data_IF_420739005552
#
_entry.id   IF_420739005552
#
_cell.length_a   1.000
_cell.length_b   1.000
_cell.length_c   1.000
_cell.angle_alpha   90.00
_cell.angle_beta   90.00
_cell.angle_gamma   90.00
#
_symmetry.space_group_name_H-M   'P 1'
#
loop_
_entity.id
_entity.type
_entity.pdbx_description
1 polymer ?
#
# COMPACT_ATOMS: atom_id res chain seq x y z
N UNK A 1 -14.53 -7.34 -9.35
CA UNK A 1 -14.04 -7.15 -7.78
C UNK A 1 -12.72 -6.43 -7.78
N UNK A 2 -11.81 -7.49 -8.28
CA UNK A 2 -10.40 -7.00 -8.56
C UNK A 2 -9.93 -5.99 -8.82
N UNK A 3 -10.62 -5.16 -9.96
CA UNK A 3 -10.38 -3.40 -10.33
C UNK A 3 -10.62 -2.48 -8.77
N UNK A 4 -11.53 -3.05 -7.98
CA UNK A 4 -11.65 -2.20 -6.44
C UNK A 4 -10.36 -2.70 -5.85
N UNK A 5 -9.47 -3.78 -5.49
CA UNK A 5 -8.59 -4.25 -4.48
C UNK A 5 -7.22 -3.45 -4.99
N UNK A 6 -7.32 -3.85 -6.64
CA UNK A 6 -5.96 -2.65 -6.48
C UNK A 6 -5.90 -0.95 -6.94
N UNK A 7 -7.11 -0.66 -6.63
CA UNK A 7 -7.44 0.75 -6.69
C UNK A 7 -7.59 1.17 -5.24
N UNK A 8 -7.83 0.13 -4.18
CA UNK A 8 -8.08 0.43 -2.55
C UNK A 8 -6.30 0.42 -2.47
N UNK A 9 -5.63 -0.10 -2.85
CA UNK A 9 -4.27 -0.52 -2.30
C UNK A 9 -3.19 0.68 -2.97
N UNK A 10 -3.55 1.53 -4.11
CA UNK A 10 -2.97 2.37 -4.64
C UNK A 10 -3.08 3.87 -3.83
N UNK A 11 -4.74 3.87 -2.88
CA UNK A 11 -4.85 4.63 -2.32
C UNK A 11 -4.40 4.49 -0.95
N UNK A 12 -4.04 3.45 -0.54
CA UNK A 12 -3.65 3.09 1.19
C UNK A 12 -2.17 3.64 0.87
N UNK A 13 -1.36 2.97 0.16
CA UNK A 13 0.54 3.72 -0.61
C UNK A 13 0.55 5.25 -0.17
N UNK A 14 -0.75 6.27 -0.70
CA UNK A 14 -0.50 7.14 -0.95
C UNK A 14 -0.97 8.33 0.27
N UNK A 15 -2.07 7.61 0.85
CA UNK A 15 -2.59 8.06 1.78
C UNK A 15 -1.40 8.11 3.29
N UNK A 16 -0.66 6.76 3.18
CA UNK A 16 0.16 6.08 4.83
C UNK A 16 1.64 7.01 4.25
N UNK A 17 1.87 7.36 3.06
CA UNK A 17 2.92 8.32 2.99
C UNK A 17 2.72 9.59 3.37
N UNK A 18 1.61 9.94 2.99
CA UNK A 18 1.08 11.65 3.32
C UNK A 18 1.08 11.73 4.59
N UNK A 19 0.79 10.54 5.41
CA UNK A 19 0.50 10.34 6.88
C UNK A 19 1.78 10.25 7.35
N UNK A 20 2.64 9.54 7.23
CA UNK A 20 4.31 9.70 7.60
C UNK A 20 4.57 11.01 7.48
N UNK A 21 4.82 11.44 6.38
CA UNK A 21 5.26 13.19 6.46
C UNK A 21 4.50 13.97 7.20
N UNK A 22 3.09 13.59 7.12
CA UNK A 22 2.37 14.76 8.29
C UNK A 22 2.90 14.23 9.98
N UNK A 23 3.37 13.25 10.20
CA UNK A 23 3.52 12.85 11.76
C UNK A 23 5.33 13.11 12.14
N UNK A 24 5.80 13.63 10.57
CA UNK A 24 7.43 13.93 10.62
C UNK A 24 7.50 15.54 10.91
N UNK A 25 6.40 16.35 10.22
CA UNK A 25 6.33 17.85 10.64
C UNK A 25 5.70 18.26 11.70
N UNK A 26 4.87 17.10 12.51
CA UNK A 26 3.88 17.55 13.57
C UNK A 26 5.32 17.29 14.56
N UNK A 27 5.76 16.05 14.86
CA UNK A 27 7.01 15.87 15.70
C UNK A 27 8.23 16.88 15.18
N UNK A 28 8.38 17.59 14.45
CA UNK A 28 9.29 18.70 14.49
C UNK A 28 8.37 20.00 15.32
N UNK A 29 7.28 20.30 14.95
CA UNK A 29 6.95 21.61 15.31
C UNK A 29 6.45 21.01 16.68
N UNK A 30 6.11 20.27 17.63
CA UNK A 30 5.98 19.80 18.56
C UNK A 30 7.48 20.06 19.37
N UNK A 31 8.43 19.99 18.54
CA UNK A 31 9.53 20.03 19.48
C UNK A 31 10.34 21.44 19.28
N UNK A 32 9.71 22.11 18.22
CA UNK A 32 9.60 23.76 18.71
C UNK A 32 9.02 24.70 19.27
N UNK A 33 8.05 24.19 19.28
CA UNK A 33 6.74 24.17 20.62
C UNK A 33 7.32 24.31 21.61
N UNK A 34 7.74 23.09 22.49
CA UNK A 34 8.14 22.81 23.63
C UNK A 34 9.23 23.92 24.05
N UNK A 35 10.59 24.00 23.02
CA UNK A 35 11.36 24.86 23.20
C UNK A 35 10.68 26.25 23.40
N UNK A 36 10.06 26.82 22.30
CA UNK A 36 9.64 28.31 22.88
C UNK A 36 8.63 28.37 24.19
N UNK A 37 8.12 27.06 25.01
CA UNK A 37 7.42 26.91 26.25
C UNK A 37 7.81 27.49 27.28
N UNK A 38 9.32 26.89 27.11
CA UNK A 38 10.47 26.96 28.20
C UNK A 38 11.14 28.06 27.78
N UNK A 39 11.58 28.65 26.88
CA UNK A 39 11.74 30.21 26.76
C UNK A 39 11.30 31.18 27.51
N UNK A 40 9.73 30.65 26.85
CA UNK A 40 8.65 31.58 27.88
C UNK A 40 8.52 31.54 29.37
N UNK A 41 8.62 30.41 29.46
CA UNK A 41 8.65 30.13 31.11
C UNK A 41 9.99 30.48 32.00
N UNK A 42 10.81 30.62 31.64
CA UNK A 42 12.15 31.27 31.68
C UNK A 42 12.35 32.48 32.05
N UNK A 43 11.51 33.30 31.24
CA UNK A 43 11.34 34.66 30.71
C UNK A 43 10.26 34.86 31.97
N UNK A 44 9.27 34.57 31.91
CA UNK A 44 8.23 34.25 33.04
C UNK A 44 9.09 34.34 34.36
N UNK A 45 9.60 33.64 34.76
CA UNK A 45 9.68 33.16 36.09
C UNK A 45 11.19 34.05 36.13
N UNK A 46 11.94 34.70 35.52
CA UNK A 46 12.57 35.97 35.63
C UNK A 46 11.52 37.28 36.04
N UNK A 47 10.63 37.81 35.28
CA UNK A 47 9.88 38.51 35.64
C UNK A 47 9.02 38.41 36.94
N UNK A 48 8.53 37.55 37.22
CA UNK A 48 8.18 37.01 38.27
C UNK A 48 8.92 36.14 39.86
N UNK A 49 10.44 36.81 39.76
CA UNK A 49 11.27 36.21 40.31
C UNK A 49 11.14 36.43 41.91
N UNK A 50 10.53 38.32 42.11
CA UNK A 50 9.63 38.67 43.59
C UNK A 50 8.88 37.43 44.01
N UNK A 51 7.60 37.00 43.29
CA UNK A 51 7.07 36.11 43.76
C UNK A 51 7.00 34.52 43.82
N UNK A 52 8.10 34.64 43.42
CA UNK A 52 8.66 33.23 43.40
C UNK A 52 8.21 32.12 42.25
N UNK A 53 8.81 33.21 41.07
CA UNK A 53 8.30 32.98 39.77
C UNK A 53 7.22 32.36 39.35
N UNK A 54 6.43 31.53 37.91
CA UNK A 54 5.49 31.25 37.59
C UNK A 54 4.32 30.50 39.07
N UNK A 55 5.41 29.72 39.51
CA UNK A 55 5.19 28.43 40.36
C UNK A 55 4.61 29.09 41.69
N UNK A 56 5.10 30.06 42.53
CA UNK A 56 4.61 30.87 43.45
C UNK A 56 3.73 31.78 42.77
N UNK A 57 3.64 32.72 42.04
CA UNK A 57 2.55 33.43 41.59
C UNK A 57 1.61 32.55 41.65
N UNK A 58 1.49 31.51 40.65
CA UNK A 58 -0.23 30.98 40.76
C UNK A 58 -0.50 30.30 41.98
N UNK A 59 0.57 30.09 42.93
CA UNK A 59 0.42 28.68 44.07
C UNK A 59 0.25 27.44 43.59
N UNK A 60 0.84 27.12 42.34
CA UNK A 60 1.20 25.79 41.92
C UNK A 60 1.63 24.70 42.52
N UNK A 61 1.21 23.58 42.83
CA UNK A 61 1.83 22.35 44.30
C UNK A 61 2.84 21.24 42.93
N UNK A 62 2.60 21.29 41.90
CA UNK A 62 3.27 20.86 41.03
C UNK A 62 4.12 21.80 39.78
N UNK A 63 5.06 22.14 40.32
CA UNK A 63 6.13 23.30 39.74
C UNK A 63 6.98 22.66 38.94
N UNK A 64 7.25 21.48 38.36
CA UNK A 64 7.89 20.82 37.34
C UNK A 64 7.55 20.49 36.31
N UNK A 65 7.57 21.83 35.27
CA UNK A 65 7.39 21.49 33.65
C UNK A 65 8.16 20.42 33.07
N UNK A 66 7.70 19.48 33.21
CA UNK A 66 8.59 18.30 32.07
C UNK A 66 7.24 18.00 30.89
N UNK A 67 8.19 18.24 29.76
CA UNK A 67 7.29 18.07 28.60
C UNK A 67 8.13 16.53 28.05
N UNK A 68 7.61 15.84 27.76
CA UNK A 68 8.31 14.80 27.12
C UNK A 68 9.25 14.28 25.46
N UNK A 69 10.12 14.45 25.32
CA UNK A 69 10.62 14.50 24.16
C UNK A 69 10.40 12.92 23.03
N UNK A 70 8.89 13.18 22.65
CA UNK A 70 8.55 12.37 22.16
C UNK A 70 9.36 11.96 20.44
N UNK A 71 9.76 13.09 20.23
CA UNK A 71 10.04 13.27 18.89
C UNK A 71 10.72 11.69 17.83
N UNK A 72 11.66 11.32 18.18
CA UNK A 72 12.56 10.46 18.28
C UNK A 72 11.36 8.93 18.06
N UNK A 73 10.48 8.65 18.69
CA UNK A 73 9.53 7.46 18.66
C UNK A 73 8.30 8.13 17.54
N UNK A 74 7.92 9.21 17.38
CA UNK A 74 7.06 9.41 16.40
C UNK A 74 7.71 9.58 14.96
N UNK A 75 9.20 9.62 15.05
CA UNK A 75 9.86 10.17 13.65
C UNK A 75 10.02 8.43 13.22
N UNK A 76 10.22 7.43 14.79
CA UNK A 76 10.49 5.98 13.67
C UNK A 76 9.62 5.54 13.66
N UNK A 77 8.43 5.69 14.54
CA UNK A 77 7.08 4.99 13.61
C UNK A 77 6.76 5.67 12.00
N UNK A 78 6.66 6.82 12.05
CA UNK A 78 6.66 7.36 10.29
C UNK A 78 7.23 6.69 10.24
N UNK A 79 8.62 6.65 10.11
CA UNK A 79 9.62 5.77 9.20
C UNK A 79 9.66 4.15 9.29
N UNK A 80 8.68 3.85 9.97
CA UNK A 80 8.02 2.19 9.73
C UNK A 80 6.79 1.92 9.24
N UNK A 81 5.64 3.19 9.64
CA UNK A 81 4.93 3.39 8.11
C UNK A 81 5.58 3.53 6.48
N UNK A 82 6.29 4.44 6.87
CA UNK A 82 6.96 4.44 5.14
C UNK A 82 7.29 3.10 4.28
N UNK A 83 8.21 2.51 5.16
CA UNK A 83 8.73 0.97 4.88
C UNK A 83 7.70 0.31 4.13
N UNK A 84 6.48 0.17 5.22
CA UNK A 84 5.19 -1.00 4.81
C UNK A 84 4.52 -0.03 3.80
N UNK A 85 4.72 0.89 3.38
CA UNK A 85 3.54 1.94 1.89
C UNK A 85 4.45 1.72 0.78
N UNK A 86 6.13 1.19 1.28
CA UNK A 86 6.80 0.93 -0.36
C UNK A 86 6.66 -0.19 -0.97
N UNK A 87 5.43 -1.49 -0.71
CA UNK A 87 5.45 -2.31 -1.60
C UNK A 87 5.06 -2.15 -2.60
N UNK A 88 5.89 -2.30 -3.51
CA UNK A 88 5.28 -2.22 -4.99
C UNK A 88 4.55 -2.73 -4.92
N UNK A 89 3.18 -2.32 -5.76
CA UNK A 89 2.10 -2.70 -6.47
C UNK A 89 2.69 -3.88 -7.04
N UNK A 90 2.28 -5.36 -6.92
CA UNK A 90 2.71 -6.67 -7.58
C UNK A 90 1.40 -6.30 -8.71
N UNK A 91 1.36 -5.56 -9.47
CA UNK A 91 0.86 -5.37 -11.02
C UNK A 91 0.82 -7.28 -10.88
N UNK A 92 -0.40 -7.59 -10.66
CA UNK A 92 -0.70 -8.86 -11.15
C UNK A 92 -0.58 -9.45 -12.70
N UNK A 93 0.87 -9.39 -13.24
CA UNK A 93 0.97 -9.34 -14.77
C UNK A 93 0.29 -10.76 -15.14
N UNK A 94 -1.30 -10.75 -15.29
CA UNK A 94 -1.53 -12.19 -15.76
C UNK A 94 -1.38 -13.06 -16.29
N UNK A 95 -0.73 -13.57 -14.86
CA UNK A 95 -0.22 -15.48 -14.77
C UNK A 95 -1.41 -15.97 -14.85
N UNK A 96 -2.56 -16.25 -14.55
CA UNK A 96 -3.58 -16.47 -14.83
C UNK A 96 -3.96 -16.53 -16.46
N UNK A 97 -3.65 -15.75 -17.34
CA UNK A 97 -3.94 -15.25 -18.92
C UNK A 97 -3.23 -16.28 -19.68
N UNK A 98 -1.57 -16.04 -19.61
CA UNK A 98 -0.35 -17.03 -19.95
C UNK A 98 -0.17 -18.62 -19.75
N UNK A 99 -0.22 -18.97 -18.39
CA UNK A 99 -0.51 -20.17 -18.57
C UNK A 99 -1.36 -20.65 -18.77
N UNK A 100 -2.78 -20.20 -18.44
CA UNK A 100 -4.12 -21.04 -19.13
C UNK A 100 -4.01 -21.02 -20.91
N UNK A 101 -3.98 -19.68 -21.36
CA UNK A 101 -4.10 -20.10 -22.99
C UNK A 101 -3.04 -20.81 -23.46
N UNK A 102 -1.49 -20.84 -23.31
CA UNK A 102 -0.44 -21.43 -23.73
C UNK A 102 -0.85 -23.35 -23.18
N UNK A 103 -1.32 -23.43 -22.54
CA UNK A 103 -1.82 -25.05 -22.68
C UNK A 103 -3.17 -25.08 -22.81
N UNK A 104 -4.27 -24.20 -23.30
CA UNK A 104 -5.39 -24.74 -24.38
C UNK A 104 -5.03 -24.31 -25.64
N UNK A 105 -3.89 -23.72 -26.35
CA UNK A 105 -3.87 -23.57 -27.78
C UNK A 105 -2.24 -24.21 -27.98
N UNK A 106 -1.35 -24.34 -27.08
CA UNK A 106 -0.13 -25.25 -27.41
C UNK A 106 -0.22 -26.97 -27.07
N UNK A 107 -1.21 -27.52 -26.40
CA UNK A 107 -1.55 -28.74 -26.12
C UNK A 107 -1.45 -29.55 -27.74
N UNK A 108 -1.09 -30.86 -27.93
CA UNK A 108 -0.95 -32.10 -29.00
C UNK A 108 -2.27 -32.19 -29.06
N UNK A 109 -4.18 -31.84 -28.10
CA UNK A 109 -4.93 -32.05 -28.50
C UNK A 109 -5.37 -31.90 -29.87
N UNK A 110 -5.76 -30.68 -30.16
CA UNK A 110 -5.41 -30.15 -31.38
C UNK A 110 -5.42 -31.03 -33.05
N UNK A 111 -4.56 -31.61 -32.86
CA UNK A 111 -3.51 -32.58 -34.03
C UNK A 111 -4.91 -33.74 -33.93
N UNK A 112 -5.04 -34.02 -32.63
CA UNK A 112 -5.95 -35.44 -32.68
C UNK A 112 -7.31 -34.89 -33.04
N UNK A 113 -7.68 -33.90 -32.37
CA UNK A 113 -9.34 -33.10 -32.93
C UNK A 113 -9.51 -32.87 -35.01
N UNK A 114 -8.19 -32.31 -35.18
CA UNK A 114 -7.77 -32.50 -36.27
C UNK A 114 -7.38 -33.82 -37.67
N UNK A 115 -7.26 -34.71 -37.05
CA UNK A 115 -7.05 -35.94 -37.47
C UNK A 115 -8.60 -36.89 -37.61
N UNK A 116 -9.33 -36.38 -36.42
CA UNK A 116 -11.11 -36.86 -36.07
C UNK A 116 -11.42 -36.66 -37.52
N UNK A 117 -11.42 -34.95 -37.63
CA UNK A 117 -12.25 -34.46 -38.47
C UNK A 117 -11.89 -34.67 -39.96
N UNK A 118 -10.38 -35.18 -40.10
CA UNK A 118 -9.97 -35.26 -41.25
C UNK A 118 -10.51 -36.72 -41.35
N UNK A 119 -10.58 -37.72 -41.28
CA UNK A 119 -11.22 -39.37 -40.83
C UNK A 119 -12.67 -39.15 -41.41
N UNK A 120 -13.14 -38.15 -40.62
CA UNK A 120 -15.27 -38.24 -40.62
C UNK A 120 -14.97 -37.32 -42.03
N UNK A 121 -14.54 -36.76 -42.64
CA UNK A 121 -14.60 -35.79 -43.90
C UNK A 121 -14.12 -37.21 -45.43
N UNK A 122 -12.72 -38.03 -44.71
CA UNK A 122 -12.69 -38.83 -45.67
C UNK A 122 -13.79 -40.29 -45.71
N UNK A 123 -14.04 -40.61 -44.83
CA UNK A 123 -15.42 -40.96 -44.40
C UNK A 123 -16.80 -41.26 -44.94
N UNK A 124 -17.19 -39.73 -45.55
CA UNK A 124 -18.08 -38.91 -45.47
C UNK A 124 -18.24 -39.61 -47.10
N UNK A 125 -17.00 -39.03 -47.67
CA UNK A 125 -16.93 -38.99 -49.17
C UNK A 125 -16.63 -40.54 -49.79
N UNK A 126 -16.11 -41.55 -48.96
CA UNK A 126 -16.14 -42.96 -48.98
C UNK A 126 -17.75 -43.20 -49.36
N UNK A 127 -18.27 -43.08 -48.34
CA UNK A 127 -19.45 -43.33 -48.07
C UNK A 127 -20.52 -42.94 -49.36
N UNK A 128 -20.25 -41.32 -49.57
CA UNK A 128 -21.01 -40.74 -50.85
C UNK A 128 -20.31 -41.45 -52.36
N UNK A 129 -19.49 -42.05 -52.31
CA UNK A 129 -18.74 -43.02 -53.94
C UNK A 129 -20.10 -44.29 -54.26
N UNK A 130 -20.07 -45.09 -53.29
CA UNK A 130 -20.61 -46.36 -54.27
C UNK A 130 -22.05 -45.83 -54.26
N UNK A 131 -22.66 -45.01 -54.07
CA UNK A 131 -23.61 -44.12 -54.95
C UNK A 131 -23.83 -43.88 -56.63
N UNK A 132 -22.53 -43.52 -57.06
CA UNK A 132 -22.27 -42.93 -58.07
C UNK A 132 -21.58 -44.05 -59.51
N UNK A 133 -21.52 -45.33 -59.03
CA UNK A 133 -20.82 -46.02 -59.66
C UNK A 133 -21.81 -47.62 -60.16
N UNK A 134 -22.92 -47.04 -60.19
CA UNK A 134 -24.40 -48.26 -60.30
C UNK A 134 -25.21 -47.29 -61.17
N UNK A 135 -24.71 -46.85 -62.31
CA UNK A 135 -25.87 -46.26 -63.20
C UNK A 135 -25.10 -46.07 -65.06
#
# INVERSE_FOLDING_TARGET
>A
MLNRIIKLQAVLEIITNQTATALELLARQSSQMREAIYQNRMALDYLLAEDGGVCGKFNLSNCCLQIDDNKKAVLEIAKEIRKIAHVPIQMWENTWDKDWWSNLLGGPWWKKVGFVFLCALTGLIFYSLPYSLSH
#
